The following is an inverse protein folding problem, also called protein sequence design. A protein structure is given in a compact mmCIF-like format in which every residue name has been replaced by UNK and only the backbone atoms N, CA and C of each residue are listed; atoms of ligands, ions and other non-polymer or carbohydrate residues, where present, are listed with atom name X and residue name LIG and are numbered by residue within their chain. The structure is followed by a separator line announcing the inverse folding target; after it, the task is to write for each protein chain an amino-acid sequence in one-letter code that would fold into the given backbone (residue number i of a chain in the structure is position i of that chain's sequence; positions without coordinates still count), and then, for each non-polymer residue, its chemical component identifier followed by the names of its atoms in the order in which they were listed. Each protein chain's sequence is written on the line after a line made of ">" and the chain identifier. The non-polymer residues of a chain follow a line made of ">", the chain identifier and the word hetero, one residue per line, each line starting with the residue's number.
data_IF_863914509890
#
_entry.id   IF_863914509890
#
_cell.length_a   1.000
_cell.length_b   1.000
_cell.length_c   1.000
_cell.angle_alpha   90.00
_cell.angle_beta   90.00
_cell.angle_gamma   90.00
#
_symmetry.space_group_name_H-M   'P 1'
#
loop_
_entity.id
_entity.type
_entity.pdbx_description
1 polymer ?
#
# COMPACT_ATOMS: atom_id res chain seq x y z
N UNK A 1 24.89 7.57 21.63
CA UNK A 1 25.14 9.41 21.13
C UNK A 1 23.36 9.70 20.98
N UNK A 2 22.95 9.25 19.84
CA UNK A 2 21.11 9.76 19.56
C UNK A 2 20.42 9.05 20.38
N UNK A 3 20.61 8.08 21.13
CA UNK A 3 19.67 7.44 22.19
C UNK A 3 19.58 8.37 23.22
N UNK A 4 20.82 8.62 23.63
CA UNK A 4 21.08 9.94 24.81
C UNK A 4 20.46 11.50 24.74
N UNK A 5 20.22 11.77 23.06
CA UNK A 5 19.44 12.99 23.10
C UNK A 5 17.90 12.37 22.97
N UNK A 6 17.51 11.54 23.04
CA UNK A 6 16.18 10.90 22.62
C UNK A 6 16.02 10.63 23.85
N UNK A 7 16.61 10.25 24.93
CA UNK A 7 16.51 10.45 26.28
C UNK A 7 16.04 11.67 27.32
N UNK A 8 17.03 12.63 27.32
CA UNK A 8 16.91 13.61 27.45
C UNK A 8 15.77 14.28 26.80
N UNK A 9 15.07 13.97 25.55
CA UNK A 9 14.01 14.79 24.90
C UNK A 9 12.76 14.67 25.22
N UNK A 10 12.83 12.76 25.92
CA UNK A 10 11.26 12.40 26.55
C UNK A 10 11.18 12.69 27.88
N UNK A 11 12.50 13.19 28.44
CA UNK A 11 12.21 13.64 30.19
C UNK A 11 12.03 15.28 29.93
N UNK A 12 12.21 15.90 29.01
CA UNK A 12 11.85 17.13 29.29
C UNK A 12 10.75 17.32 28.83
N UNK A 13 10.08 16.40 27.81
CA UNK A 13 8.16 16.56 27.45
C UNK A 13 7.78 15.86 28.81
N UNK A 14 7.96 15.21 29.45
CA UNK A 14 7.51 14.61 30.86
C UNK A 14 7.34 15.40 31.66
N UNK A 15 8.30 16.56 31.42
CA UNK A 15 8.35 17.69 32.74
C UNK A 15 7.29 18.83 32.12
N UNK A 16 6.99 18.78 30.53
CA UNK A 16 6.23 20.07 30.05
C UNK A 16 4.67 19.86 30.31
N UNK A 17 4.27 20.08 31.02
CA UNK A 17 2.75 20.33 31.38
C UNK A 17 1.99 21.02 30.35
N UNK A 18 2.81 22.06 30.14
CA UNK A 18 1.75 22.85 28.94
C UNK A 18 1.28 22.25 27.17
N UNK A 19 2.77 21.18 26.92
CA UNK A 19 2.41 20.67 25.85
C UNK A 19 1.16 19.19 25.56
N UNK A 20 0.63 19.29 27.15
CA UNK A 20 -0.78 18.38 26.75
C UNK A 20 -1.89 19.32 26.35
N UNK A 21 -1.85 20.39 26.44
CA UNK A 21 -2.57 21.49 25.69
C UNK A 21 -2.37 21.39 24.51
N UNK A 22 -1.23 22.04 24.35
CA UNK A 22 -0.93 22.72 22.83
C UNK A 22 -0.52 21.60 21.67
N UNK A 23 -0.33 20.56 22.39
CA UNK A 23 -0.39 18.87 21.16
C UNK A 23 -1.58 18.41 20.77
N UNK A 24 -1.94 18.85 19.41
CA UNK A 24 -3.58 18.16 19.51
C UNK A 24 -2.92 17.49 18.39
N UNK A 25 -2.49 17.12 17.28
CA UNK A 25 -2.17 16.31 16.05
C UNK A 25 -0.93 15.93 16.02
N UNK A 26 -0.86 15.07 15.20
CA UNK A 26 0.88 14.29 14.83
C UNK A 26 1.28 15.32 14.22
N UNK A 27 0.88 16.38 13.83
CA UNK A 27 2.02 17.42 13.04
C UNK A 27 2.09 18.67 14.44
N UNK A 28 1.25 18.97 15.15
CA UNK A 28 1.80 19.56 16.36
C UNK A 28 2.63 19.01 17.06
N UNK A 29 2.75 17.87 17.22
CA UNK A 29 3.79 16.74 18.43
C UNK A 29 5.09 16.99 17.21
N UNK A 30 5.35 16.67 16.30
CA UNK A 30 6.04 16.63 14.71
C UNK A 30 7.20 17.77 15.02
N UNK A 31 5.84 19.18 14.68
CA UNK A 31 6.51 20.43 15.50
C UNK A 31 7.63 21.07 16.21
N UNK A 32 6.72 20.20 17.44
CA UNK A 32 7.47 20.41 19.11
C UNK A 32 8.46 19.80 19.07
N UNK A 33 8.71 18.41 18.76
CA UNK A 33 9.80 17.43 18.49
C UNK A 33 10.95 18.09 17.63
N UNK A 34 10.82 18.94 16.71
CA UNK A 34 11.91 19.72 15.88
C UNK A 34 12.09 20.75 17.14
N UNK A 35 11.77 21.43 17.49
CA UNK A 35 12.01 22.78 18.07
C UNK A 35 12.81 22.34 18.84
N UNK A 36 12.38 21.12 19.83
CA UNK A 36 12.87 20.86 21.39
C UNK A 36 14.32 20.39 21.20
N UNK A 37 14.27 19.49 19.80
CA UNK A 37 16.10 19.18 19.22
C UNK A 37 16.20 20.21 18.84
N UNK A 38 16.03 21.33 17.82
CA UNK A 38 16.75 22.59 18.24
C UNK A 38 17.44 23.35 19.75
N UNK A 39 16.70 23.29 20.50
CA UNK A 39 16.70 24.24 21.96
C UNK A 39 17.92 22.95 22.05
N UNK A 40 18.16 21.94 22.42
CA UNK A 40 18.73 20.49 22.32
C UNK A 40 19.91 20.67 22.36
N UNK A 41 20.42 20.92 21.11
CA UNK A 41 21.61 21.18 20.17
C UNK A 41 22.10 22.21 20.73
N UNK A 42 21.64 23.44 20.97
CA UNK A 42 21.93 24.93 21.93
C UNK A 42 22.55 24.73 22.93
N UNK A 43 21.45 23.58 23.95
CA UNK A 43 21.70 23.80 25.54
C UNK A 43 23.05 22.60 25.79
N UNK A 44 22.57 21.76 24.57
CA UNK A 44 23.35 20.78 25.15
C UNK A 44 24.84 20.04 23.61
N UNK A 45 25.69 21.10 23.28
CA UNK A 45 26.69 21.07 22.16
C UNK A 45 27.68 19.77 22.66
N UNK A 46 28.00 19.02 23.48
CA UNK A 46 28.39 18.18 23.90
C UNK A 46 28.11 16.81 23.10
N UNK A 47 26.62 17.03 22.94
CA UNK A 47 25.94 15.45 22.56
C UNK A 47 26.31 15.43 20.81
N UNK A 48 27.21 16.79 20.66
CA UNK A 48 27.43 16.14 19.59
C UNK A 48 26.64 16.25 17.82
N UNK A 49 25.73 16.74 18.45
CA UNK A 49 24.50 16.93 17.17
C UNK A 49 25.22 18.27 16.54
N UNK A 50 25.15 18.09 15.43
CA UNK A 50 25.48 19.09 14.27
C UNK A 50 24.42 20.10 13.68
N UNK A 51 22.95 19.54 13.37
CA UNK A 51 21.87 20.06 12.82
C UNK A 51 20.63 18.47 13.32
N UNK A 52 19.50 19.07 12.86
CA UNK A 52 18.40 18.50 12.83
C UNK A 52 17.86 18.98 11.80
N UNK A 53 17.08 17.77 10.70
CA UNK A 53 16.09 18.74 9.87
C UNK A 53 14.84 18.09 9.39
N UNK A 54 14.03 18.69 8.90
CA UNK A 54 12.79 18.37 8.53
C UNK A 54 12.87 17.52 7.49
N UNK A 55 13.04 16.55 6.87
CA UNK A 55 12.64 15.48 5.54
C UNK A 55 11.78 16.27 4.64
N UNK A 56 10.42 16.49 5.30
CA UNK A 56 9.19 17.22 4.31
C UNK A 56 8.22 16.24 4.50
N UNK A 57 7.18 16.78 4.04
CA UNK A 57 5.77 15.62 4.53
C UNK A 57 5.53 14.93 3.69
N UNK A 58 5.25 13.88 4.09
CA UNK A 58 5.07 11.99 3.64
C UNK A 58 6.49 11.49 3.29
N UNK A 59 7.57 11.86 4.05
CA UNK A 59 9.11 11.66 3.98
C UNK A 59 9.12 10.57 5.51
N UNK A 60 10.15 9.50 4.67
CA UNK A 60 10.50 8.81 6.11
C UNK A 60 11.56 8.64 5.85
N UNK A 61 12.57 8.57 7.24
CA UNK A 61 12.03 9.33 8.38
C UNK A 61 11.48 10.43 8.35
N UNK A 62 10.64 10.91 9.37
CA UNK A 62 10.39 12.31 9.66
C UNK A 62 11.18 13.43 9.69
N UNK A 63 12.41 12.96 10.41
CA UNK A 63 13.10 13.93 10.92
C UNK A 63 14.77 13.62 10.48
N UNK A 64 15.80 14.34 10.28
CA UNK A 64 17.22 13.75 10.05
C UNK A 64 18.04 14.39 10.86
N UNK A 65 19.39 13.88 11.73
CA UNK A 65 19.71 14.39 12.75
C UNK A 65 21.58 13.97 12.28
N UNK A 66 22.08 14.78 12.19
CA UNK A 66 23.58 14.72 11.54
C UNK A 66 24.33 15.24 12.46
N UNK A 67 25.19 14.32 13.25
CA UNK A 67 26.52 14.46 14.08
C UNK A 67 27.63 15.05 13.23
N UNK A 68 28.05 15.48 14.34
CA UNK A 68 30.09 16.10 14.13
C UNK A 68 31.01 15.37 13.25
N UNK A 69 30.31 14.21 13.75
CA UNK A 69 31.53 13.11 12.88
C UNK A 69 30.84 12.70 11.58
N UNK A 70 29.70 13.32 11.00
CA UNK A 70 29.03 13.22 9.93
C UNK A 70 28.05 11.76 10.00
N UNK A 71 27.95 11.27 11.17
CA UNK A 71 26.68 9.75 11.35
C UNK A 71 25.63 10.92 11.20
N UNK A 72 24.84 9.90 10.41
CA UNK A 72 23.01 10.18 9.94
C UNK A 72 22.48 9.94 10.85
N UNK A 73 21.18 9.80 11.74
CA UNK A 73 20.41 9.38 12.03
C UNK A 73 18.86 9.55 11.72
N UNK A 74 18.06 9.15 11.56
CA UNK A 74 16.58 8.65 11.44
C UNK A 74 15.91 8.94 12.83
N UNK A 75 14.74 9.84 13.00
CA UNK A 75 13.87 9.81 14.07
C UNK A 75 12.20 9.84 13.09
N UNK A 76 11.86 8.81 12.94
CA UNK A 76 10.39 8.91 12.82
C UNK A 76 9.15 8.95 14.17
N UNK A 77 7.90 10.20 13.33
CA UNK A 77 7.27 10.82 14.78
C UNK A 77 6.40 10.33 14.92
N UNK A 78 5.46 9.37 15.72
CA UNK A 78 4.27 8.99 15.56
C UNK A 78 3.94 9.97 17.01
N UNK A 79 2.53 10.02 16.83
CA UNK A 79 1.55 10.61 18.03
C UNK A 79 0.25 9.84 18.24
N UNK A 80 -0.44 9.61 18.98
CA UNK A 80 -1.73 9.39 19.79
C UNK A 80 -2.40 10.21 20.47
N UNK A 81 -3.26 10.69 20.49
CA UNK A 81 -4.36 11.26 20.48
C UNK A 81 -5.29 10.68 21.82
N UNK A 82 -5.35 9.45 21.46
CA UNK A 82 -6.55 8.61 21.97
C UNK A 82 -5.52 7.21 23.15
N UNK A 83 -4.21 7.81 23.21
CA UNK A 83 -3.63 7.08 24.42
C UNK A 83 -3.02 5.72 23.65
N UNK A 84 -2.99 5.39 22.77
CA UNK A 84 -2.67 3.87 22.31
C UNK A 84 -1.38 4.09 21.94
N UNK A 85 -0.31 3.01 21.96
CA UNK A 85 0.95 2.95 21.93
C UNK A 85 1.07 2.21 20.08
N UNK A 86 0.06 1.97 19.37
CA UNK A 86 -0.40 1.48 18.23
C UNK A 86 0.15 2.23 17.21
N UNK A 87 0.47 2.15 15.88
CA UNK A 87 0.37 2.73 14.80
C UNK A 87 0.77 2.17 13.61
N UNK A 88 0.19 2.57 12.09
CA UNK A 88 0.91 2.06 10.94
C UNK A 88 2.34 2.50 10.95
N UNK A 89 3.34 1.71 10.26
CA UNK A 89 4.53 2.24 10.22
C UNK A 89 4.39 2.38 8.63
N UNK A 90 5.54 2.46 8.15
CA UNK A 90 5.85 2.54 6.79
C UNK A 90 5.99 1.11 6.00
N UNK A 91 5.88 1.41 4.54
CA UNK A 91 5.69 0.61 3.84
C UNK A 91 6.94 -0.56 4.27
N UNK A 92 7.01 -1.62 3.94
CA UNK A 92 8.15 -2.73 3.67
C UNK A 92 9.31 -2.36 2.52
N UNK A 93 8.10 -2.18 1.59
CA UNK A 93 8.99 -1.65 0.41
C UNK A 93 9.92 -0.14 0.33
N UNK A 94 9.52 0.58 1.05
CA UNK A 94 10.34 2.08 0.98
C UNK A 94 9.98 2.44 -0.16
N UNK A 95 9.60 4.14 -0.79
CA UNK A 95 9.09 3.67 -1.96
C UNK A 95 10.75 5.03 -2.37
N UNK A 96 11.17 5.65 -1.40
CA UNK A 96 12.68 6.46 -1.02
C UNK A 96 13.24 6.53 -0.19
N UNK A 97 13.66 5.04 0.50
CA UNK A 97 14.82 4.99 1.44
C UNK A 97 16.16 5.34 0.89
N UNK A 98 17.05 6.24 0.85
CA UNK A 98 18.23 6.40 0.35
C UNK A 98 19.25 5.12 0.18
N UNK A 99 19.04 4.42 -1.22
CA UNK A 99 19.82 3.36 -1.80
C UNK A 99 20.82 3.98 -1.77
N UNK A 100 21.40 2.27 -1.31
CA UNK A 100 23.09 2.34 -0.89
C UNK A 100 23.70 2.99 -2.19
N UNK A 101 24.63 3.53 -1.81
CA UNK A 101 25.67 4.31 -2.18
C UNK A 101 26.14 5.47 -1.64
N UNK A 102 25.47 6.54 -1.18
CA UNK A 102 26.13 7.66 -0.95
C UNK A 102 26.41 8.14 0.84
N UNK A 103 27.02 8.96 1.11
CA UNK A 103 27.50 9.07 2.42
C UNK A 103 26.58 9.84 3.37
N UNK A 104 25.65 9.70 2.54
CA UNK A 104 24.22 10.27 3.58
C UNK A 104 23.09 9.46 4.43
N UNK A 105 23.81 8.11 4.05
CA UNK A 105 22.61 6.71 4.90
C UNK A 105 22.78 7.17 6.18
N UNK A 106 21.02 6.94 6.90
CA UNK A 106 21.18 7.17 8.06
C UNK A 106 21.97 5.51 8.49
N UNK A 107 22.72 5.84 9.96
CA UNK A 107 22.76 5.02 10.89
C UNK A 107 22.03 3.53 11.42
N UNK A 108 20.69 4.50 11.94
CA UNK A 108 19.80 3.96 12.32
C UNK A 108 18.30 4.54 12.54
N UNK A 109 17.30 4.26 12.21
CA UNK A 109 16.02 5.30 12.26
C UNK A 109 15.04 4.91 13.77
N UNK A 110 14.82 5.88 14.13
CA UNK A 110 14.64 5.55 15.44
C UNK A 110 12.84 5.72 15.75
N UNK A 111 11.90 4.84 16.25
CA UNK A 111 10.39 5.96 16.53
C UNK A 111 10.92 6.99 17.48
N UNK A 112 9.90 7.81 17.66
CA UNK A 112 9.88 8.36 19.00
C UNK A 112 8.03 9.13 19.32
N UNK A 113 7.53 7.86 19.39
CA UNK A 113 6.23 7.75 19.75
C UNK A 113 5.65 8.75 21.11
N UNK A 114 4.90 10.05 21.13
CA UNK A 114 4.28 10.52 21.70
C UNK A 114 2.33 9.97 22.28
N UNK A 115 2.40 9.95 23.28
CA UNK A 115 0.75 10.04 23.04
C UNK A 115 0.15 10.82 24.45
N UNK A 116 -1.10 10.69 24.57
CA UNK A 116 -2.05 11.70 25.58
C UNK A 116 -2.31 10.38 26.49
N UNK A 117 -2.16 10.74 28.10
CA UNK A 117 -2.55 9.43 28.74
C UNK A 117 -3.91 9.29 28.52
N UNK A 118 -4.80 7.95 29.09
CA UNK A 118 -6.00 8.24 29.06
C UNK A 118 -6.47 8.71 30.12
N UNK A 119 -7.95 9.36 29.77
CA UNK A 119 -8.37 9.82 31.46
C UNK A 119 -8.59 9.08 32.78
N UNK A 120 -7.96 7.67 32.65
CA UNK A 120 -8.14 6.57 33.74
C UNK A 120 -6.76 6.61 34.43
N UNK A 121 -5.60 7.03 33.83
CA UNK A 121 -4.28 6.82 33.85
C UNK A 121 -3.77 7.70 35.12
N UNK A 122 -4.79 9.30 35.23
CA UNK A 122 -4.93 10.75 35.58
C UNK A 122 -3.28 11.16 36.09
N UNK A 123 -2.95 11.43 34.71
CA UNK A 123 -1.62 11.66 34.04
C UNK A 123 -1.79 12.82 33.70
N UNK A 124 -0.81 14.37 33.81
CA UNK A 124 -1.05 15.69 33.07
C UNK A 124 -0.22 15.95 31.71
N UNK A 125 0.68 15.30 31.41
CA UNK A 125 1.62 15.20 30.77
C UNK A 125 1.85 14.08 29.44
N UNK A 126 2.40 14.65 28.30
CA UNK A 126 2.38 13.64 27.29
C UNK A 126 3.31 12.82 27.79
N UNK A 127 2.86 11.32 27.24
CA UNK A 127 4.01 10.47 27.92
C UNK A 127 4.64 9.84 26.15
N UNK A 128 5.69 9.90 26.44
CA UNK A 128 6.80 9.28 25.27
C UNK A 128 7.59 8.11 25.59
N UNK A 129 7.73 7.61 24.38
CA UNK A 129 8.83 6.20 24.27
C UNK A 129 9.14 6.43 23.25
N UNK A 130 10.71 5.73 22.88
CA UNK A 130 11.22 5.66 21.72
C UNK A 130 11.98 4.43 21.79
N UNK A 131 12.25 3.96 20.76
CA UNK A 131 13.33 2.88 20.43
C UNK A 131 13.68 2.10 18.81
N UNK A 132 14.64 1.60 18.82
CA UNK A 132 14.94 1.34 17.47
C UNK A 132 13.56 0.90 16.53
N UNK A 133 13.47 1.67 15.40
CA UNK A 133 12.60 1.16 14.13
C UNK A 133 12.15 -0.56 14.01
N UNK A 134 12.76 -1.30 13.98
CA UNK A 134 13.27 -2.34 14.11
C UNK A 134 12.80 -3.36 15.16
N UNK A 135 13.18 -2.23 16.60
CA UNK A 135 12.44 -3.22 17.68
C UNK A 135 10.80 -2.58 17.86
N UNK A 136 10.77 -1.36 17.27
CA UNK A 136 9.00 -1.35 17.35
C UNK A 136 7.51 -1.90 16.53
N UNK A 137 8.21 -2.70 15.45
CA UNK A 137 7.50 -3.34 14.68
C UNK A 137 7.37 -4.54 15.77
N UNK A 138 5.99 -5.03 15.41
CA UNK A 138 4.98 -6.32 16.17
C UNK A 138 4.67 -7.22 15.51
N UNK A 139 4.19 -6.89 14.19
CA UNK A 139 3.52 -7.34 12.97
C UNK A 139 3.59 -6.60 11.62
N UNK A 140 3.37 -7.32 10.70
CA UNK A 140 3.06 -6.81 9.53
C UNK A 140 1.30 -6.64 8.85
N UNK A 141 0.82 -5.59 8.66
CA UNK A 141 -0.16 -5.91 8.37
C UNK A 141 -0.69 -5.05 6.63
N UNK A 142 -1.40 -6.02 6.17
CA UNK A 142 -1.98 -5.93 4.63
C UNK A 142 -3.04 -5.04 4.48
N UNK A 143 -2.57 -3.99 4.08
CA UNK A 143 -4.36 -3.03 3.91
C UNK A 143 -4.07 -2.82 1.74
N UNK A 144 -3.06 -2.46 1.60
CA UNK A 144 -2.43 -1.99 0.31
C UNK A 144 -1.40 -2.73 -0.46
N UNK A 145 -0.56 -3.12 0.29
CA UNK A 145 1.14 -2.91 0.27
C UNK A 145 1.47 -3.84 1.87
N UNK A 146 2.15 -4.70 2.21
CA UNK A 146 2.86 -5.08 3.39
C UNK A 146 3.54 -3.62 4.15
N UNK A 147 3.02 -3.35 5.17
CA UNK A 147 3.31 -2.26 5.85
C UNK A 147 3.98 -2.94 7.82
N UNK A 148 4.64 -2.23 8.14
CA UNK A 148 5.32 -2.16 9.44
C UNK A 148 3.69 -1.75 10.12
N UNK A 149 3.75 -2.57 11.48
CA UNK A 149 2.58 -1.92 12.50
C UNK A 149 3.44 -1.96 13.42
N UNK A 150 3.44 -0.99 14.13
CA UNK A 150 4.40 -0.21 15.39
C UNK A 150 3.63 -0.39 16.60
N UNK A 151 4.01 -0.92 17.42
CA UNK A 151 3.65 -1.57 19.34
C UNK A 151 4.71 -0.88 20.06
N UNK A 152 4.50 0.02 20.62
CA UNK A 152 5.06 0.91 21.68
C UNK A 152 5.32 0.60 22.93
N UNK A 153 3.78 -0.31 23.01
CA UNK A 153 3.57 -0.58 24.73
C UNK A 153 4.33 -2.02 24.86
N UNK A 154 4.63 -2.82 24.09
CA UNK A 154 5.65 -3.68 24.33
C UNK A 154 7.09 -3.88 23.45
N UNK A 155 7.65 -2.84 23.88
CA UNK A 155 9.08 -3.03 22.92
C UNK A 155 9.76 -3.89 22.64
N UNK A 156 9.93 -5.36 23.83
CA UNK A 156 10.16 -6.52 22.97
C UNK A 156 9.65 -7.04 21.72
N UNK A 157 10.53 -6.52 20.73
CA UNK A 157 10.19 -6.51 18.99
C UNK A 157 10.52 -8.22 19.00
N UNK A 158 9.57 -9.42 18.13
CA UNK A 158 10.54 -10.21 17.76
C UNK A 158 10.51 -10.58 16.60
N UNK A 159 11.09 -9.43 15.79
CA UNK A 159 11.45 -9.69 14.36
C UNK A 159 12.52 -10.37 14.27
N UNK A 160 13.25 -10.70 15.33
CA UNK A 160 14.60 -11.98 14.54
C UNK A 160 13.75 -12.36 13.81
N UNK A 161 12.74 -13.29 13.43
CA UNK A 161 11.98 -13.87 12.46
C UNK A 161 11.57 -13.24 11.13
N UNK A 162 11.52 -12.05 10.78
CA UNK A 162 11.09 -11.18 9.99
C UNK A 162 12.63 -10.62 9.20
N UNK A 163 13.38 -9.92 10.27
CA UNK A 163 14.80 -9.45 9.62
C UNK A 163 16.16 -10.87 9.34
N UNK A 164 15.35 -12.10 9.43
CA UNK A 164 16.19 -13.22 9.56
C UNK A 164 16.77 -13.34 11.08
N UNK A 165 17.98 -14.33 11.39
CA UNK A 165 18.30 -15.02 13.16
C UNK A 165 19.00 -13.97 13.47
N UNK A 166 19.36 -13.04 12.64
CA UNK A 166 20.53 -12.12 13.11
C UNK A 166 20.60 -10.89 13.32
N UNK A 167 19.61 -10.10 12.05
CA UNK A 167 19.59 -8.60 11.08
C UNK A 167 18.87 -7.40 12.12
N UNK A 168 18.74 -6.68 12.10
CA UNK A 168 18.61 -5.01 12.52
C UNK A 168 17.98 -4.21 11.11
N UNK A 169 17.03 -4.07 11.61
CA UNK A 169 16.54 -2.63 10.52
C UNK A 169 16.83 -2.00 9.79
N UNK A 170 18.00 -1.59 9.95
CA UNK A 170 18.99 -1.05 9.31
C UNK A 170 19.78 -1.99 7.92
N UNK A 171 19.48 -3.62 8.21
CA UNK A 171 20.52 -4.33 7.50
C UNK A 171 18.90 -4.75 6.77
N UNK A 172 17.61 -4.90 7.06
CA UNK A 172 16.42 -5.09 6.46
C UNK A 172 16.86 -3.95 4.96
N UNK A 173 16.21 -2.84 5.37
CA UNK A 173 15.96 -2.06 4.60
C UNK A 173 16.95 -1.78 3.55
N UNK A 174 17.87 -1.99 3.35
CA UNK A 174 19.13 -2.12 1.99
C UNK A 174 18.75 -3.82 1.46
N UNK A 175 18.59 -4.56 2.32
CA UNK A 175 17.85 -6.02 1.18
C UNK A 175 17.08 -5.16 -0.18
N UNK A 176 17.26 -5.75 -1.42
CA UNK A 176 16.85 -5.39 -2.73
C UNK A 176 14.94 -5.76 -2.25
N UNK A 177 14.21 -5.68 -3.09
CA UNK A 177 12.40 -5.99 -3.00
C UNK A 177 12.85 -7.69 -3.06
N UNK A 178 13.74 -7.99 -3.85
CA UNK A 178 13.82 -9.72 -3.79
C UNK A 178 13.91 -10.32 -2.29
N UNK A 179 14.87 -9.77 -1.86
CA UNK A 179 15.59 -10.23 -0.70
C UNK A 179 14.07 -10.20 0.34
N UNK A 180 13.50 -8.79 0.32
CA UNK A 180 12.54 -8.17 1.48
C UNK A 180 11.37 -9.02 1.23
N UNK A 181 10.75 -9.61 -0.15
CA UNK A 181 9.78 -10.57 -0.06
C UNK A 181 9.85 -12.00 0.48
N UNK A 182 11.42 -12.38 -0.19
CA UNK A 182 11.66 -14.17 0.61
C UNK A 182 11.83 -13.79 2.34
N UNK A 183 11.66 -12.84 3.37
CA UNK A 183 11.87 -12.38 4.37
C UNK A 183 10.39 -12.55 4.88
N UNK A 184 9.47 -11.75 3.91
CA UNK A 184 7.70 -11.61 4.02
C UNK A 184 7.12 -12.66 3.95
N UNK A 185 7.45 -13.75 2.61
CA UNK A 185 6.78 -15.20 3.03
C UNK A 185 7.61 -16.15 4.04
N UNK A 186 8.45 -15.78 4.17
CA UNK A 186 8.81 -17.02 5.61
C UNK A 186 7.96 -16.35 7.10
N UNK A 187 8.58 -15.05 7.25
CA UNK A 187 7.12 -14.58 8.27
C UNK A 187 5.39 -15.13 8.21
N UNK A 188 4.81 -14.93 7.05
CA UNK A 188 3.56 -15.15 7.01
C UNK A 188 3.79 -16.56 6.37
N UNK A 189 4.27 -17.32 6.00
CA UNK A 189 4.24 -18.87 6.29
C UNK A 189 4.31 -19.67 7.62
N UNK A 190 5.13 -19.00 8.80
CA UNK A 190 5.18 -19.47 9.89
C UNK A 190 3.91 -18.86 10.78
N UNK A 191 3.14 -18.25 10.08
CA UNK A 191 2.07 -17.40 10.81
C UNK A 191 0.71 -18.16 10.63
N UNK A 192 0.44 -18.90 9.42
CA UNK A 192 0.01 -19.88 9.22
C UNK A 192 0.12 -21.09 9.86
N UNK A 193 0.81 -21.44 9.93
CA UNK A 193 0.81 -23.27 10.78
C UNK A 193 0.21 -22.93 12.53
N UNK A 194 0.25 -21.47 12.90
CA UNK A 194 -0.66 -21.28 14.24
C UNK A 194 -1.86 -20.83 14.00
N UNK A 195 -2.54 -21.58 13.17
CA UNK A 195 -4.07 -21.62 12.89
C UNK A 195 -4.70 -20.06 12.46
N UNK A 196 -3.77 -19.62 11.87
CA UNK A 196 -5.19 -17.64 11.23
C UNK A 196 -5.13 -17.82 10.39
N UNK A 197 -6.56 -18.17 9.87
CA UNK A 197 -7.27 -18.75 8.91
C UNK A 197 -7.80 -17.88 7.33
N UNK A 198 -7.07 -16.38 7.90
CA UNK A 198 -8.28 -15.44 7.32
C UNK A 198 -6.43 -14.96 6.30
N UNK A 199 -5.72 -15.47 5.70
CA UNK A 199 -4.63 -14.61 5.18
C UNK A 199 -4.59 -15.47 3.52
N UNK A 200 -5.38 -15.19 2.94
CA UNK A 200 -5.32 -15.49 0.95
C UNK A 200 -4.46 -15.36 0.20
N UNK A 201 -3.17 -13.99 0.76
CA UNK A 201 -2.69 -13.57 -0.16
C UNK A 201 -1.56 -14.29 -0.36
N UNK A 202 -0.97 -15.39 0.09
CA UNK A 202 -0.07 -15.60 0.39
C UNK A 202 0.34 -17.67 -0.59
N UNK A 203 0.94 -17.57 -1.47
CA UNK A 203 1.22 -18.60 -2.11
C UNK A 203 1.85 -19.70 -0.93
N UNK A 204 0.87 -21.19 -1.19
CA UNK A 204 1.70 -22.25 -0.08
C UNK A 204 2.98 -22.90 -0.65
N UNK A 205 3.75 -22.32 -0.34
CA UNK A 205 5.37 -23.00 -0.41
C UNK A 205 5.60 -23.99 0.13
N UNK A 206 5.95 -25.36 -0.52
CA UNK A 206 6.35 -26.01 0.23
C UNK A 206 8.19 -25.80 0.77
N UNK A 207 8.77 -25.92 1.25
CA UNK A 207 10.24 -25.93 2.10
C UNK A 207 11.20 -26.29 1.19
N UNK A 208 10.74 -26.66 0.24
CA UNK A 208 12.17 -27.16 -0.79
C UNK A 208 12.22 -25.69 -1.53
N UNK A 209 11.47 -25.08 -2.12
CA UNK A 209 11.42 -23.97 -3.10
C UNK A 209 11.67 -22.66 -3.03
N UNK A 210 12.62 -22.48 -1.34
CA UNK A 210 13.04 -21.39 -0.28
C UNK A 210 13.47 -20.34 -1.32
N UNK A 211 14.43 -20.67 -2.92
CA UNK A 211 15.71 -20.22 -3.28
C UNK A 211 15.39 -19.34 -4.22
N UNK A 212 13.97 -19.19 -4.81
CA UNK A 212 13.30 -18.26 -6.12
C UNK A 212 12.49 -18.13 -5.78
N UNK A 213 12.20 -16.57 -5.41
CA UNK A 213 10.69 -16.56 -5.56
C UNK A 213 10.22 -15.45 -6.65
N UNK A 214 10.39 -15.81 -7.86
CA UNK A 214 9.71 -15.50 -8.81
C UNK A 214 7.98 -14.82 -8.58
N UNK A 215 7.81 -13.47 -9.53
CA UNK A 215 6.54 -13.48 -9.06
C UNK A 215 5.82 -14.37 -9.60
N UNK A 216 4.26 -14.89 -8.87
CA UNK A 216 3.78 -15.95 -10.17
C UNK A 216 3.44 -16.00 -10.93
N UNK A 217 3.49 -16.49 -11.69
CA UNK A 217 3.08 -16.75 -13.03
C UNK A 217 1.33 -16.46 -12.97
N UNK A 218 0.69 -15.79 -13.70
CA UNK A 218 -0.68 -15.40 -13.76
C UNK A 218 -1.26 -17.02 -14.44
N UNK A 219 -0.73 -17.72 -15.32
CA UNK A 219 -1.24 -18.86 -15.61
C UNK A 219 -1.30 -19.72 -14.97
N UNK A 220 -0.71 -19.50 -13.71
CA UNK A 220 -0.31 -20.77 -12.99
C UNK A 220 -1.02 -20.39 -11.48
N UNK A 221 -1.93 -19.46 -10.90
CA UNK A 221 -3.18 -19.51 -10.42
C UNK A 221 -3.99 -20.19 -10.36
N UNK A 222 -4.92 -20.60 -9.66
CA UNK A 222 -6.08 -21.34 -9.70
C UNK A 222 -7.34 -20.45 -10.41
N UNK A 223 -8.40 -21.22 -11.22
CA UNK A 223 -9.30 -20.20 -11.76
C UNK A 223 -9.84 -18.98 -11.31
N UNK A 224 -10.67 -19.20 -9.73
CA UNK A 224 -10.91 -18.24 -8.92
C UNK A 224 -10.05 -17.39 -8.44
N UNK A 225 -8.69 -17.72 -8.62
CA UNK A 225 -7.89 -16.51 -8.05
C UNK A 225 -7.56 -15.50 -9.70
N UNK A 226 -7.96 -16.11 -10.79
CA UNK A 226 -7.22 -15.43 -11.65
C UNK A 226 -8.53 -14.75 -12.14
N UNK A 227 -9.58 -15.09 -12.03
CA UNK A 227 -10.97 -14.04 -12.20
C UNK A 227 -10.93 -12.98 -11.11
N UNK A 228 -10.24 -13.31 -10.22
CA UNK A 228 -10.66 -12.49 -8.92
C UNK A 228 -9.52 -10.78 -9.49
N UNK A 229 -8.47 -11.62 -9.96
CA UNK A 229 -7.51 -10.68 -10.31
C UNK A 229 -7.93 -9.59 -11.55
N UNK A 230 -8.77 -10.37 -12.76
CA UNK A 230 -8.65 -9.66 -13.87
C UNK A 230 -10.24 -9.05 -13.32
N UNK A 231 -11.27 -9.43 -12.56
CA UNK A 231 -12.82 -8.20 -12.08
C UNK A 231 -12.04 -7.15 -11.63
N UNK A 232 -10.99 -7.59 -10.90
CA UNK A 232 -10.28 -6.19 -9.99
C UNK A 232 -10.02 -5.17 -11.06
N UNK A 233 -9.15 -5.73 -11.96
CA UNK A 233 -8.82 -4.74 -13.27
C UNK A 233 -9.47 -4.11 -14.05
N UNK A 234 -10.83 -5.02 -14.09
CA UNK A 234 -11.86 -4.46 -15.11
C UNK A 234 -12.91 -2.95 -13.87
N UNK A 235 -12.51 -3.06 -12.64
CA UNK A 235 -13.02 -2.41 -11.74
C UNK A 235 -12.18 -1.03 -11.82
N UNK A 236 -10.55 -1.02 -11.38
CA UNK A 236 -9.87 -0.38 -11.44
C UNK A 236 -9.42 0.80 -12.24
N UNK A 237 -9.61 -0.29 -13.79
CA UNK A 237 -8.56 0.43 -14.98
C UNK A 237 -9.82 0.43 -15.82
N UNK A 238 -10.96 0.22 -16.29
CA UNK A 238 -11.75 0.20 -17.01
C UNK A 238 -11.32 1.03 -18.21
N UNK A 239 -11.09 2.53 -18.22
CA UNK A 239 -10.73 3.41 -19.43
C UNK A 239 -9.20 2.84 -20.04
N UNK A 240 -8.69 1.98 -19.48
CA UNK A 240 -7.50 1.85 -19.84
C UNK A 240 -7.85 0.35 -20.77
N UNK A 241 -8.53 -0.66 -20.00
CA UNK A 241 -8.71 -1.80 -20.71
C UNK A 241 -10.12 -1.80 -21.85
N UNK A 242 -10.72 -0.86 -21.87
CA UNK A 242 -11.68 -1.01 -22.56
C UNK A 242 -10.99 -0.19 -23.73
N UNK A 243 -10.54 0.75 -24.17
CA UNK A 243 -10.01 1.83 -25.25
C UNK A 243 -9.55 0.89 -25.81
N UNK A 244 -9.65 2.19 -27.08
CA UNK A 244 -9.16 1.51 -28.74
C UNK A 244 -8.03 0.73 -28.80
N UNK A 245 -7.19 1.10 -28.19
CA UNK A 245 -5.59 0.35 -27.93
C UNK A 245 -5.80 -0.22 -26.19
N UNK A 246 -5.79 -1.28 -25.41
CA UNK A 246 -5.70 -1.36 -24.03
C UNK A 246 -4.74 -1.45 -23.82
N UNK A 247 -4.51 -0.15 -22.98
CA UNK A 247 -3.16 -0.08 -21.79
C UNK A 247 -3.11 -1.30 -20.56
N UNK A 248 -1.77 -2.15 -21.12
CA UNK A 248 -2.08 -3.31 -19.53
C UNK A 248 -0.78 -2.41 -18.69
N UNK A 249 -0.45 -1.11 -18.89
CA UNK A 249 0.82 -0.46 -17.93
C UNK A 249 0.90 -0.53 -16.41
N UNK A 250 -0.64 0.78 -15.92
CA UNK A 250 -1.27 0.05 -14.68
C UNK A 250 -2.02 -1.39 -14.42
N UNK A 251 -2.21 -2.24 -15.17
CA UNK A 251 -2.74 -2.97 -14.56
C UNK A 251 -1.95 -4.20 -14.38
N UNK A 252 -0.32 -4.10 -15.19
CA UNK A 252 0.72 -4.54 -14.83
C UNK A 252 1.32 -4.40 -13.32
N UNK A 253 1.52 -3.24 -13.10
CA UNK A 253 1.83 -2.56 -11.51
C UNK A 253 0.92 -3.14 -11.33
N UNK A 254 0.08 -2.97 -10.74
CA UNK A 254 -1.10 -3.35 -10.30
C UNK A 254 -1.32 -4.67 -9.67
N UNK A 255 -1.46 -5.80 -10.90
CA UNK A 255 -0.36 -7.07 -10.56
C UNK A 255 0.83 -7.37 -9.62
N UNK A 256 1.53 -6.96 -9.90
CA UNK A 256 2.69 -7.01 -9.55
C UNK A 256 2.93 -6.74 -7.82
N UNK A 257 2.15 -5.42 -7.48
CA UNK A 257 2.32 -4.22 -6.41
C UNK A 257 1.41 -5.44 -5.53
N UNK A 258 0.59 -5.12 -5.77
CA UNK A 258 -1.11 -6.19 -5.21
C UNK A 258 -1.01 -7.28 -4.88
N UNK A 259 -0.42 -8.35 -6.29
CA UNK A 259 -1.14 -9.75 -6.21
C UNK A 259 0.29 -10.44 -6.20
N UNK A 260 1.53 -9.52 -6.43
CA UNK A 260 2.99 -9.83 -6.52
C UNK A 260 2.76 -11.16 -7.96
N UNK A 261 2.14 -11.00 -8.40
CA UNK A 261 1.56 -12.13 -9.86
C UNK A 261 2.11 -10.55 -11.13
N UNK A 262 2.50 -11.70 -12.12
CA UNK A 262 2.72 -10.96 -13.29
C UNK A 262 2.62 -12.23 -14.71
N UNK A 263 2.53 -11.33 -15.74
CA UNK A 263 1.93 -12.22 -17.11
C UNK A 263 2.97 -12.49 -18.12
N UNK A 264 3.37 -13.28 -19.13
CA UNK A 264 4.33 -13.19 -19.93
C UNK A 264 3.98 -12.55 -21.14
N UNK A 265 2.48 -12.43 -21.03
CA UNK A 265 1.39 -11.49 -22.22
C UNK A 265 0.46 -10.96 -21.44
N UNK A 266 0.46 -9.80 -20.62
CA UNK A 266 -1.02 -9.39 -20.17
C UNK A 266 -2.42 -9.16 -20.87
N UNK A 267 -1.88 -8.56 -22.03
CA UNK A 267 -3.51 -9.16 -23.23
C UNK A 267 -3.61 -10.25 -23.18
N UNK A 268 -3.43 -11.27 -23.02
CA UNK A 268 -3.66 -12.81 -23.14
C UNK A 268 -4.24 -13.05 -22.54
N UNK A 269 -3.95 -12.50 -21.51
CA UNK A 269 -4.73 -12.88 -20.02
C UNK A 269 -6.17 -12.29 -19.94
N UNK A 270 -6.51 -11.38 -21.27
CA UNK A 270 -7.87 -10.49 -20.88
C UNK A 270 -8.29 -11.00 -22.11
N UNK A 271 -7.62 -10.80 -23.37
CA UNK A 271 -8.61 -11.09 -24.85
C UNK A 271 -7.81 -12.09 -26.05
N UNK A 272 -6.34 -12.25 -26.01
CA UNK A 272 -5.81 -12.74 -26.53
C UNK A 272 -5.67 -12.00 -27.88
N UNK A 273 -6.12 -10.58 -28.18
CA UNK A 273 -6.35 -9.93 -29.07
C UNK A 273 -7.63 -10.77 -30.44
N UNK A 274 -8.35 -11.75 -29.99
CA UNK A 274 -9.37 -11.85 -30.97
C UNK A 274 -10.33 -11.22 -30.81
N UNK A 275 -12.01 -11.74 -31.77
CA UNK A 275 -12.70 -11.60 -31.71
C UNK A 275 -13.77 -12.95 -31.16
N UNK A 276 -14.75 -12.57 -31.00
CA UNK A 276 -16.39 -13.44 -30.57
C UNK A 276 -17.02 -13.47 -30.54
N UNK A 277 -17.95 -14.08 -31.13
CA UNK A 277 -19.80 -14.07 -31.04
C UNK A 277 -20.20 -13.77 -29.17
N UNK A 278 -20.82 -12.80 -29.02
CA UNK A 278 -21.25 -13.02 -27.23
C UNK A 278 -22.80 -12.65 -27.12
N UNK A 279 -23.05 -11.49 -27.80
CA UNK A 279 -24.47 -11.47 -28.00
C UNK A 279 -25.64 -11.68 -29.02
N UNK A 280 -25.44 -10.94 -30.16
CA UNK A 280 -25.95 -10.73 -31.62
C UNK A 280 -24.68 -12.31 -32.37
N UNK A 281 -25.50 -13.25 -32.93
CA UNK A 281 -25.11 -14.39 -33.54
C UNK A 281 -24.36 -13.80 -34.79
N UNK A 282 -24.78 -12.77 -35.24
CA UNK A 282 -24.04 -12.02 -36.44
C UNK A 282 -23.05 -10.91 -36.62
N UNK A 283 -22.76 -10.56 -35.26
CA UNK A 283 -21.68 -10.02 -34.96
C UNK A 283 -20.24 -10.35 -34.04
N UNK A 284 -19.35 -10.70 -34.22
CA UNK A 284 -18.01 -10.89 -32.95
C UNK A 284 -17.46 -9.39 -32.94
N UNK A 285 -17.55 -9.81 -31.16
CA UNK A 285 -16.93 -8.09 -30.90
C UNK A 285 -15.32 -8.94 -30.11
N UNK A 286 -14.89 -8.00 -29.60
CA UNK A 286 -13.62 -7.94 -28.95
C UNK A 286 -14.03 -8.57 -27.74
N UNK A 287 -12.59 -9.85 -27.61
CA UNK A 287 -12.86 -10.58 -26.53
C UNK A 287 -12.31 -10.37 -25.62
N UNK A 288 -11.83 -9.13 -25.20
CA UNK A 288 -12.08 -8.32 -23.95
C UNK A 288 -13.11 -8.27 -23.33
N UNK A 289 -14.43 -8.30 -24.04
CA UNK A 289 -16.02 -7.96 -23.66
C UNK A 289 -16.85 -9.39 -23.03
N UNK A 290 -16.17 -10.27 -24.25
CA UNK A 290 -16.32 -11.61 -23.32
C UNK A 290 -15.81 -12.02 -21.89
N UNK A 291 -14.62 -11.64 -21.92
CA UNK A 291 -13.79 -11.73 -19.82
C UNK A 291 -14.60 -11.18 -19.39
N UNK A 292 -14.86 -9.65 -19.52
CA UNK A 292 -16.12 -8.64 -18.93
C UNK A 292 -16.93 -9.56 -18.21
N UNK A 293 -18.26 -9.92 -19.75
CA UNK A 293 -18.99 -10.47 -19.15
C UNK A 293 -19.44 -11.88 -18.52
N UNK A 294 -18.17 -12.18 -18.67
CA UNK A 294 -17.92 -13.47 -17.84
C UNK A 294 -17.48 -13.54 -16.35
N UNK A 295 -16.57 -12.45 -15.95
CA UNK A 295 -17.03 -11.92 -14.83
C UNK A 295 -17.51 -10.94 -14.08
N UNK A 296 -18.61 -10.85 -14.49
CA UNK A 296 -19.67 -10.10 -13.88
C UNK A 296 -19.86 -10.09 -12.60
N UNK A 297 -20.37 -11.50 -12.49
CA UNK A 297 -20.58 -11.88 -11.49
C UNK A 297 -19.79 -11.55 -10.38
N UNK A 298 -18.38 -11.85 -10.47
CA UNK A 298 -17.46 -11.59 -9.49
C UNK A 298 -16.52 -10.02 -9.35
N UNK A 299 -17.02 -9.22 -10.25
CA UNK A 299 -16.97 -7.90 -10.44
C UNK A 299 -17.95 -7.37 -9.35
N UNK A 300 -19.09 -7.61 -9.30
CA UNK A 300 -20.66 -7.24 -8.39
C UNK A 300 -20.04 -7.61 -6.92
N UNK A 301 -19.58 -9.22 -6.52
CA UNK A 301 -19.13 -9.67 -5.55
C UNK A 301 -17.54 -8.31 -5.50
N UNK A 302 -17.10 -8.31 -5.58
CA UNK A 302 -15.87 -7.00 -5.13
C UNK A 302 -16.20 -5.71 -5.02
N UNK A 303 -17.20 -5.24 -6.14
CA UNK A 303 -17.77 -3.72 -5.73
C UNK A 303 -19.04 -3.92 -4.01
N UNK A 304 -19.63 -5.18 -3.83
CA UNK A 304 -20.45 -5.01 -2.53
C UNK A 304 -19.41 -5.41 -1.47
N UNK A 305 -18.12 -6.37 -2.07
CA UNK A 305 -17.20 -7.01 -0.84
C UNK A 305 -15.88 -6.68 -1.44
N UNK A 306 -15.06 -5.13 -0.98
CA UNK A 306 -14.24 -5.08 -1.77
C UNK A 306 -13.18 -5.65 -1.08
N UNK A 307 -11.93 -6.39 -1.79
CA UNK A 307 -10.88 -6.98 -1.66
C UNK A 307 -9.95 -6.49 -0.68
N UNK A 308 -9.74 -5.45 -0.40
CA UNK A 308 -9.09 -4.87 0.54
C UNK A 308 -9.08 -3.33 0.99
N UNK A 309 -8.79 -3.32 2.31
CA UNK A 309 -9.57 -1.66 2.50
C UNK A 309 -9.61 -0.64 2.51
N UNK A 310 -8.92 0.44 1.42
CA UNK A 310 -9.05 1.30 0.74
C UNK A 310 -9.27 0.89 -0.87
N UNK A 311 -9.61 -0.24 -1.12
CA UNK A 311 -9.95 -0.28 -2.72
C UNK A 311 -10.70 0.44 -3.30
N UNK A 312 -12.09 0.91 -2.54
CA UNK A 312 -13.15 2.20 -2.93
C UNK A 312 -12.13 3.70 -3.28
N UNK A 313 -10.80 4.05 -2.06
CA UNK A 313 -10.26 5.32 -2.63
C UNK A 313 -9.76 4.98 -3.38
N UNK A 314 -8.73 3.55 -3.78
CA UNK A 314 -8.24 3.59 -5.11
C UNK A 314 -9.07 4.07 -6.57
N UNK A 315 -9.81 3.13 -6.34
CA UNK A 315 -11.11 3.30 -7.45
C UNK A 315 -11.62 4.64 -7.27
N UNK A 316 -12.03 5.58 -5.93
CA UNK A 316 -12.30 6.67 -6.77
C UNK A 316 -11.65 7.78 -7.05
N UNK A 317 -10.12 7.32 -6.39
CA UNK A 317 -8.87 8.21 -7.30
C UNK A 317 -8.73 7.83 -8.44
N UNK A 318 -8.59 6.88 -9.48
CA UNK A 318 -8.48 6.31 -10.59
C UNK A 318 -9.39 6.31 -11.15
N UNK A 319 -10.44 6.52 -11.12
CA UNK A 319 -11.79 7.03 -11.80
C UNK A 319 -12.02 7.92 -11.87
N UNK A 320 -11.64 9.17 -11.06
CA UNK A 320 -11.35 10.75 -11.50
C UNK A 320 -9.96 11.29 -11.99
N UNK A 321 -9.09 10.72 -12.10
CA UNK A 321 -8.13 10.78 -13.04
C UNK A 321 -8.30 10.48 -14.52
N UNK A 322 -8.93 9.17 -14.36
CA UNK A 322 -9.39 8.28 -15.88
C UNK A 322 -10.21 9.18 -16.36
N UNK A 323 -11.42 9.64 -15.88
CA UNK A 323 -12.59 10.49 -16.16
C UNK A 323 -13.04 11.98 -15.68
N UNK A 324 -11.97 12.29 -16.05
CA UNK A 324 -12.11 14.06 -15.30
C UNK A 324 -12.99 14.90 -16.66
N UNK A 325 -12.71 14.25 -17.78
CA UNK A 325 -12.52 14.67 -18.87
C UNK A 325 -14.04 14.60 -19.40
N UNK A 326 -14.92 13.82 -18.72
CA UNK A 326 -16.51 12.90 -19.32
C UNK A 326 -17.74 13.34 -18.45
N UNK A 327 -18.17 15.10 -18.79
CA UNK A 327 -19.50 15.64 -17.90
C UNK A 327 -20.16 14.35 -17.45
N UNK A 328 -20.16 13.45 -18.33
CA UNK A 328 -21.60 12.25 -17.55
C UNK A 328 -20.96 11.48 -16.39
N UNK A 329 -19.69 11.10 -15.75
CA UNK A 329 -19.10 10.52 -15.17
C UNK A 329 -18.58 11.22 -14.06
N UNK A 330 -19.15 11.85 -13.35
CA UNK A 330 -18.85 12.41 -12.11
C UNK A 330 -18.91 11.59 -10.88
N UNK A 331 -17.66 10.85 -10.61
CA UNK A 331 -17.24 10.44 -9.27
C UNK A 331 -17.73 11.33 -8.40
N UNK A 332 -19.13 10.57 -7.13
CA UNK A 332 -19.33 10.86 -5.96
C UNK A 332 -19.07 10.09 -4.91
N UNK A 333 -18.14 10.41 -4.03
CA UNK A 333 -17.18 9.60 -3.24
C UNK A 333 -18.35 9.55 -1.60
N UNK A 334 -19.76 10.32 -2.05
CA UNK A 334 -20.99 9.80 -0.85
C UNK A 334 -21.84 8.85 -1.09
N UNK A 335 -21.53 8.21 -2.45
CA UNK A 335 -22.45 6.66 -2.59
C UNK A 335 -21.25 5.94 -3.01
N UNK A 336 -22.08 4.49 -2.73
CA UNK A 336 -21.70 3.40 -2.98
C UNK A 336 -20.92 3.57 -4.40
N UNK A 337 -19.80 2.48 -4.03
CA UNK A 337 -18.76 1.93 -5.03
C UNK A 337 -19.47 1.30 -6.26
N UNK A 338 -20.82 0.62 -5.98
CA UNK A 338 -21.02 -0.13 -7.39
C UNK A 338 -22.00 1.08 -7.81
N UNK A 339 -22.75 1.76 -7.28
CA UNK A 339 -23.25 3.16 -8.05
C UNK A 339 -22.06 3.84 -8.86
N UNK A 340 -20.91 4.09 -7.94
CA UNK A 340 -20.40 4.94 -8.89
C UNK A 340 -20.03 3.99 -10.52
N UNK A 341 -19.22 2.63 -10.34
CA UNK A 341 -19.07 1.90 -10.67
C UNK A 341 -20.06 1.50 -12.17
N UNK A 342 -21.39 1.20 -11.82
CA UNK A 342 -22.54 1.18 -12.81
C UNK A 342 -22.45 2.71 -13.55
N UNK A 343 -22.52 3.87 -13.16
CA UNK A 343 -22.44 4.74 -13.80
C UNK A 343 -21.27 5.13 -14.93
N UNK A 344 -20.15 4.41 -14.54
CA UNK A 344 -18.87 4.41 -15.59
C UNK A 344 -19.60 3.50 -16.97
N UNK A 345 -19.91 2.48 -16.47
CA UNK A 345 -20.60 1.50 -18.12
C UNK A 345 -21.79 2.18 -17.94
N UNK A 346 -22.62 2.59 -17.66
CA UNK A 346 -23.75 3.18 -18.32
C UNK A 346 -23.32 4.34 -19.30
N UNK A 347 -22.31 5.09 -19.08
CA UNK A 347 -22.11 6.78 -19.89
C UNK A 347 -20.26 6.42 -20.42
N UNK A 348 -19.90 5.27 -20.32
CA UNK A 348 -18.41 5.10 -20.94
C UNK A 348 -18.58 4.40 -22.25
N UNK A 349 -18.77 4.80 -23.52
CA UNK A 349 -18.76 4.42 -24.74
C UNK A 349 -17.47 3.96 -25.50
N UNK A 350 -16.91 3.19 -24.95
CA UNK A 350 -15.47 2.74 -25.91
C UNK A 350 -15.83 2.45 -27.41
N UNK A 351 -14.66 3.02 -28.24
CA UNK A 351 -14.75 2.79 -29.31
C UNK A 351 -14.52 1.66 -29.77
N UNK A 352 -14.40 0.39 -30.17
CA UNK A 352 -14.19 -0.52 -30.40
C UNK A 352 -14.59 -1.29 -32.02
N UNK A 353 -13.58 -1.82 -32.77
CA UNK A 353 -13.59 -3.02 -33.90
C UNK A 353 -14.20 -3.84 -33.36
N UNK A 354 -15.77 -3.95 -34.59
CA UNK A 354 -16.23 -5.29 -34.42
C UNK A 354 -16.31 -5.81 -36.00
N UNK A 355 -16.37 -7.27 -35.98
CA UNK A 355 -16.31 -7.72 -37.33
C UNK A 355 -17.79 -8.72 -37.88
N UNK A 356 -18.59 -8.15 -38.54
CA UNK A 356 -19.86 -9.31 -39.59
C UNK A 356 -18.88 -10.51 -39.28
N UNK A 357 -20.51 -11.65 -38.98
CA UNK A 357 -19.79 -12.88 -39.13
C UNK A 357 -20.38 -13.38 -40.67
N UNK A 358 -21.10 -12.77 -41.25
CA UNK A 358 -21.59 -12.69 -42.63
C UNK A 358 -20.40 -12.49 -43.96
N UNK A 359 -19.91 -11.13 -43.89
CA UNK A 359 -19.62 -10.49 -44.55
C UNK A 359 -17.74 -10.39 -44.33
N UNK A 360 -17.05 -10.85 -42.80
CA UNK A 360 -16.08 -10.43 -42.57
C UNK A 360 -15.72 -8.89 -42.04
N UNK A 361 -16.60 -7.86 -42.70
CA UNK A 361 -16.51 -6.71 -42.75
C UNK A 361 -16.58 -6.10 -41.14
N UNK A 362 -14.82 -5.36 -41.00
CA UNK A 362 -14.77 -4.48 -39.83
C UNK A 362 -15.29 -3.27 -39.92
N UNK A 363 -15.70 -2.66 -38.48
CA UNK A 363 -16.28 -1.45 -38.14
C UNK A 363 -16.25 -1.36 -37.00
N UNK A 364 -15.84 0.25 -36.29
CA UNK A 364 -15.30 0.55 -35.17
C UNK A 364 -17.00 1.17 -34.86
N UNK A 365 -17.23 1.00 -33.65
CA UNK A 365 -18.76 1.29 -32.97
C UNK A 365 -18.17 1.85 -31.90
N UNK A 366 -19.01 3.00 -31.13
CA UNK A 366 -19.18 2.94 -29.90
C UNK A 366 -20.01 1.89 -28.94
N UNK A 367 -18.73 1.31 -27.92
CA UNK A 367 -19.70 -0.11 -27.72
C UNK A 367 -20.68 0.59 -26.04
N UNK A 368 -21.80 -0.11 -26.24
CA UNK A 368 -22.43 -0.06 -24.72
C UNK A 368 -21.86 -1.32 -23.98
N UNK A 369 -21.36 -0.90 -22.85
CA UNK A 369 -20.63 -1.53 -22.06
C UNK A 369 -21.81 -2.21 -20.96
N UNK A 370 -22.87 -1.67 -20.39
CA UNK A 370 -24.28 -1.97 -20.26
C UNK A 370 -24.84 -3.57 -20.71
N UNK A 371 -24.56 -3.69 -21.98
CA UNK A 371 -25.13 -4.88 -22.80
C UNK A 371 -24.03 -5.92 -22.29
N UNK A 372 -22.86 -5.81 -21.71
CA UNK A 372 -22.17 -6.83 -21.29
C UNK A 372 -22.15 -7.05 -19.62
N UNK A 373 -22.57 -6.47 -19.26
CA UNK A 373 -22.04 -6.28 -17.31
C UNK A 373 -23.69 -6.74 -17.10
N UNK A 374 -25.18 -6.38 -17.28
CA UNK A 374 -25.80 -6.62 -17.20
C UNK A 374 -26.14 -8.15 -17.57
N UNK A 375 -26.56 -9.06 -16.72
CA UNK A 375 -27.02 -10.46 -17.07
C UNK A 375 -28.88 -10.09 -17.28
N UNK A 376 -28.85 -10.55 -18.91
CA UNK A 376 -30.67 -10.96 -18.80
C UNK A 376 -30.90 -12.21 -18.17
N UNK A 377 -31.61 -11.08 -17.28
CA UNK A 377 -32.87 -12.47 -16.89
C UNK A 377 -33.37 -12.95 -18.14
N UNK A 378 -33.40 -14.12 -18.55
CA UNK A 378 -34.44 -14.53 -19.48
C UNK A 378 -35.58 -15.23 -17.96
#
# INVERSE_FOLDING_TARGET
>A
MIEEALKILSEKIHQDNELFQTVLSGDDFEKTILTKFNELITSNPELGIKNVEHNGSHSFPDLKVTFTNDSIYGVEIKFSASGNWKSKGNSVFESLSNKEQDEKAYKEIYVFFGRKPKPKEELSSLEVKFAPYGLSVDRIEVTHSPRFSINMANSKSNLSKLFGTTGTYAEFRIKSNHEKNDLLREYFSKTIEKGSSDKWYLPKISNEDIVNVEPILFSTLSIPQQRRILAESFILYPKDLFGKQANYTRVASHMISEHFVYGTSLRDCFSAGGKTVILEKEIKYPRILMTFYTLTPTIMELLLNPPYDNFEEDCFSIWDESFNDNPNIQIDKNIDLETNYEKIITHFKPLMEIQSVETDKKTDINIDLRKFYFRKEE
#
